data_IF_112936794759
#
_entry.id   IF_112936794759
#
_cell.length_a   1.000
_cell.length_b   1.000
_cell.length_c   1.000
_cell.angle_alpha   90.00
_cell.angle_beta   90.00
_cell.angle_gamma   90.00
#
_symmetry.space_group_name_H-M   'P 1'
#
loop_
_entity.id
_entity.type
_entity.pdbx_description
1 polymer ?
#
# COMPACT_ATOMS: atom_id res chain seq x y z
N UNK A 1 5.38 34.89 -24.04
CA UNK A 1 6.21 34.62 -22.67
C UNK A 1 5.78 33.72 -21.74
N UNK A 2 4.01 33.21 -21.87
CA UNK A 2 3.62 32.01 -20.76
C UNK A 2 4.38 30.12 -20.68
N UNK A 3 4.54 29.94 -22.24
CA UNK A 3 5.29 28.38 -22.21
C UNK A 3 6.11 27.88 -21.74
N UNK A 4 7.08 28.83 -21.65
CA UNK A 4 8.55 28.40 -20.98
C UNK A 4 8.18 28.60 -19.43
N UNK A 5 7.14 29.17 -18.54
CA UNK A 5 7.09 29.00 -17.66
C UNK A 5 5.90 27.93 -16.85
N UNK A 6 5.34 27.87 -18.29
CA UNK A 6 4.28 26.27 -18.10
C UNK A 6 5.34 25.13 -17.91
N UNK A 7 6.08 25.23 -18.73
CA UNK A 7 7.08 23.85 -19.04
C UNK A 7 8.14 24.06 -17.34
N UNK A 8 8.96 24.59 -17.25
CA UNK A 8 9.53 24.76 -16.36
C UNK A 8 8.92 24.26 -15.27
N UNK A 9 7.67 24.78 -14.66
CA UNK A 9 6.42 24.58 -13.63
C UNK A 9 6.38 23.27 -13.57
N UNK A 10 5.80 22.58 -14.51
CA UNK A 10 5.26 21.29 -15.16
C UNK A 10 7.23 20.15 -14.62
N UNK A 11 8.20 20.70 -15.13
CA UNK A 11 9.37 19.69 -14.90
C UNK A 11 9.87 19.98 -13.37
N UNK A 12 9.57 21.33 -12.59
CA UNK A 12 9.80 21.04 -11.03
C UNK A 12 9.18 20.06 -10.44
N UNK A 13 7.60 20.19 -10.72
CA UNK A 13 6.60 19.41 -10.03
C UNK A 13 6.94 17.59 -10.59
N UNK A 14 7.44 17.48 -11.68
CA UNK A 14 7.68 16.08 -11.99
C UNK A 14 9.13 16.02 -11.42
N UNK A 15 10.00 16.62 -11.50
CA UNK A 15 11.52 16.45 -10.05
C UNK A 15 11.83 16.26 -9.17
N UNK A 16 10.28 16.85 -8.35
CA UNK A 16 9.84 16.92 -7.02
C UNK A 16 9.14 15.42 -6.86
N UNK A 17 8.67 15.11 -7.87
CA UNK A 17 7.48 13.20 -7.64
C UNK A 17 8.65 12.78 -7.68
N UNK A 18 9.69 12.43 -8.65
CA UNK A 18 10.84 11.23 -8.74
C UNK A 18 11.81 11.44 -7.56
N UNK A 19 11.99 12.75 -6.82
CA UNK A 19 13.00 12.21 -5.98
C UNK A 19 12.15 11.86 -4.63
N UNK A 20 10.93 11.96 -4.45
CA UNK A 20 9.46 11.51 -3.40
C UNK A 20 10.09 10.07 -3.95
N UNK A 21 9.56 9.47 -4.97
CA UNK A 21 8.91 8.12 -5.35
C UNK A 21 10.88 7.86 -5.10
N UNK A 22 11.99 7.82 -5.23
CA UNK A 22 13.01 7.42 -4.66
C UNK A 22 13.53 7.30 -3.78
N UNK A 23 13.27 7.56 -2.76
CA UNK A 23 12.80 7.52 -0.97
C UNK A 23 12.18 6.70 -0.57
N UNK A 24 11.22 5.58 -1.53
CA UNK A 24 10.98 4.67 -1.45
C UNK A 24 11.23 3.74 -1.44
N UNK A 25 11.35 2.45 -0.87
CA UNK A 25 12.26 1.33 -0.91
C UNK A 25 11.36 0.37 -1.55
N UNK A 26 11.39 -0.15 -2.84
CA UNK A 26 10.57 -1.16 -3.34
C UNK A 26 10.65 -2.29 -2.82
N UNK A 27 11.34 -3.12 -2.07
CA UNK A 27 11.18 -4.42 -1.58
C UNK A 27 10.24 -4.01 -0.18
N UNK A 28 10.43 -2.50 0.36
CA UNK A 28 8.92 -2.21 1.75
C UNK A 28 7.58 -2.22 1.04
N UNK A 29 7.73 -1.67 -0.41
CA UNK A 29 6.32 -1.60 -1.44
C UNK A 29 5.69 -3.25 -1.60
N UNK A 30 6.55 -3.84 -2.02
CA UNK A 30 6.25 -5.41 -2.27
C UNK A 30 5.85 -5.86 -0.68
N UNK A 31 6.35 -5.91 -0.03
CA UNK A 31 5.97 -6.38 1.42
C UNK A 31 4.96 -5.98 1.85
N UNK A 32 4.76 -5.04 2.00
CA UNK A 32 3.88 -3.74 2.39
C UNK A 32 2.57 -4.45 2.29
N UNK A 33 2.38 -4.45 0.95
CA UNK A 33 1.43 -4.90 -0.21
C UNK A 33 0.83 -6.74 0.36
N UNK A 34 2.23 -7.48 0.58
CA UNK A 34 1.49 -8.70 1.09
C UNK A 34 1.02 -8.92 2.31
N UNK A 35 2.04 -8.13 3.22
CA UNK A 35 0.85 -8.02 4.95
C UNK A 35 0.07 -7.29 4.34
N UNK A 36 -0.59 -6.80 3.60
CA UNK A 36 -1.54 -5.93 3.42
C UNK A 36 -2.93 -6.92 2.87
N UNK A 37 -2.57 -7.90 1.95
CA UNK A 37 -2.96 -8.81 1.43
C UNK A 37 -3.56 -10.01 2.54
N UNK A 38 -2.26 -10.28 3.21
CA UNK A 38 -2.51 -11.26 4.39
C UNK A 38 -3.69 -10.67 5.47
N UNK A 39 -3.95 -9.14 5.81
CA UNK A 39 -4.51 -9.10 6.80
C UNK A 39 -5.74 -9.22 6.27
N UNK A 40 -6.38 -9.05 5.11
CA UNK A 40 -7.66 -9.03 4.99
C UNK A 40 -8.40 -10.54 4.06
N UNK A 41 -7.17 -11.87 4.66
CA UNK A 41 -7.60 -12.82 4.54
C UNK A 41 -9.38 -13.03 5.33
N UNK A 42 -9.77 -14.23 4.98
CA UNK A 42 -10.66 -14.50 5.29
C UNK A 42 -10.46 -15.13 6.77
N UNK A 43 -11.61 -14.66 7.74
CA UNK A 43 -11.30 -15.15 9.01
C UNK A 43 -12.83 -15.14 9.79
N UNK A 44 -12.85 -16.33 10.74
CA UNK A 44 -14.23 -16.53 10.96
C UNK A 44 -15.25 -15.71 11.81
N UNK A 45 -14.20 -14.83 12.45
CA UNK A 45 -14.99 -13.50 13.13
C UNK A 45 -15.68 -11.99 12.24
N UNK A 46 -16.66 -12.01 12.34
CA UNK A 46 -16.90 -10.50 11.85
C UNK A 46 -16.25 -9.44 12.11
N UNK A 47 -15.40 -8.57 11.37
CA UNK A 47 -15.11 -7.35 11.57
C UNK A 47 -15.22 -5.85 11.74
N UNK A 48 -15.68 -5.49 12.01
CA UNK A 48 -16.03 -3.55 12.04
C UNK A 48 -15.33 -3.21 11.27
N UNK A 49 -15.56 -2.40 9.99
CA UNK A 49 -15.12 -1.42 9.14
C UNK A 49 -13.53 -1.16 9.91
N UNK A 50 -13.55 -0.31 10.88
CA UNK A 50 -12.69 0.32 11.91
C UNK A 50 -11.70 -0.58 12.02
N UNK A 51 -11.51 -1.67 12.67
CA UNK A 51 -10.66 -2.83 12.93
C UNK A 51 -9.95 -3.20 11.66
N UNK A 52 -10.70 -3.27 11.07
CA UNK A 52 -10.13 -3.66 9.69
C UNK A 52 -9.34 -3.36 9.07
N UNK A 53 -9.68 -1.76 8.99
CA UNK A 53 -8.75 -0.56 8.24
C UNK A 53 -7.66 -0.36 9.55
N UNK A 54 -7.88 -0.49 10.57
CA UNK A 54 -6.78 -0.20 11.72
C UNK A 54 -5.34 -1.42 11.22
N UNK A 55 -6.35 -2.65 11.26
CA UNK A 55 -5.35 -3.68 11.30
C UNK A 55 -4.56 -3.71 10.04
N UNK A 56 -4.92 -3.38 8.39
CA UNK A 56 -4.59 -3.35 7.25
C UNK A 56 -3.68 -2.48 7.07
N UNK A 57 -3.60 -1.03 7.82
CA UNK A 57 -2.58 -0.32 7.69
C UNK A 57 -1.78 -0.40 8.59
N UNK A 58 -1.58 -1.36 9.60
CA UNK A 58 -0.70 -1.68 10.56
C UNK A 58 0.31 -2.52 9.95
N UNK A 59 -0.75 -3.41 9.31
CA UNK A 59 0.35 -4.31 8.49
C UNK A 59 1.03 -3.89 7.42
N UNK A 60 0.19 -3.37 6.59
CA UNK A 60 1.42 -2.66 5.49
C UNK A 60 2.55 -1.95 6.45
N UNK A 61 2.77 -0.96 7.24
CA UNK A 61 3.38 -0.73 8.07
C UNK A 61 4.43 -1.40 8.33
N UNK A 62 4.20 -2.70 9.23
CA UNK A 62 4.90 -3.75 9.53
C UNK A 62 6.00 -4.37 8.14
N UNK A 63 5.14 -4.56 6.89
CA UNK A 63 5.50 -5.39 5.74
C UNK A 63 6.52 -3.91 5.20
N UNK A 64 6.39 -3.05 5.22
CA UNK A 64 7.16 -2.12 4.68
C UNK A 64 8.32 -2.21 5.68
N UNK A 65 8.62 -2.15 6.71
CA UNK A 65 9.37 -1.77 7.47
C UNK A 65 10.03 -2.92 7.50
N UNK A 66 9.93 -4.65 7.11
CA UNK A 66 10.84 -5.47 7.57
C UNK A 66 11.30 -5.37 6.12
N UNK A 67 10.60 -5.16 4.94
CA UNK A 67 11.06 -4.78 3.71
C UNK A 67 11.96 -3.98 2.99
N UNK A 68 11.97 -2.98 3.63
CA UNK A 68 12.76 -1.89 4.32
C UNK A 68 14.23 -2.35 5.01
N UNK A 69 14.22 -3.40 5.64
CA UNK A 69 15.10 -3.43 6.52
C UNK A 69 16.31 -5.05 5.71
N UNK A 70 15.11 -5.90 5.20
CA UNK A 70 15.67 -6.95 4.60
C UNK A 70 16.40 -6.19 2.65
N UNK A 71 16.28 -5.36 2.51
CA UNK A 71 16.91 -4.07 1.82
C UNK A 71 17.59 -3.67 1.64
N UNK A 72 18.09 -3.24 2.86
CA UNK A 72 19.36 -2.35 4.19
C UNK A 72 20.42 -4.08 3.85
N UNK A 73 19.96 -4.80 4.39
CA UNK A 73 20.57 -6.64 4.76
C UNK A 73 21.48 -6.79 3.59
N UNK A 74 20.45 -6.81 2.48
CA UNK A 74 20.95 -7.69 1.06
C UNK A 74 21.90 -6.44 0.82
N UNK A 75 21.90 -5.03 0.57
CA UNK A 75 22.57 -4.31 0.33
C UNK A 75 24.04 -4.54 0.88
N UNK A 76 24.13 -4.42 2.26
CA UNK A 76 25.42 -4.79 3.06
C UNK A 76 25.98 -5.93 2.53
N UNK A 77 25.33 -6.99 2.20
CA UNK A 77 26.24 -8.75 2.21
C UNK A 77 26.39 -8.30 0.63
N UNK A 78 25.49 -8.37 -0.14
CA UNK A 78 26.27 -8.19 -1.72
C UNK A 78 26.71 -7.20 -2.35
N UNK A 79 26.76 -6.13 -2.10
CA UNK A 79 27.12 -5.01 -2.35
C UNK A 79 27.02 -4.40 -4.17
N UNK A 80 25.43 -5.63 -4.22
CA UNK A 80 25.16 -5.49 -5.45
C UNK A 80 24.19 -4.00 -6.03
N UNK A 81 24.53 -2.92 -6.84
CA UNK A 81 23.60 -2.09 -7.66
C UNK A 81 22.83 -2.91 -8.27
N UNK A 82 21.22 -2.66 -8.36
CA UNK A 82 20.47 -3.22 -9.49
C UNK A 82 20.55 -2.06 -10.18
N UNK A 83 20.74 -3.04 -12.02
CA UNK A 83 20.58 -2.05 -13.06
C UNK A 83 19.64 -0.85 -12.98
N UNK A 84 19.89 0.19 -13.59
CA UNK A 84 19.14 1.31 -13.35
C UNK A 84 17.92 0.84 -14.29
N UNK A 85 17.53 -0.06 -15.58
CA UNK A 85 16.87 -0.32 -16.26
C UNK A 85 15.50 -1.25 -15.36
N UNK A 86 16.64 -2.60 -14.91
CA UNK A 86 15.73 -3.54 -13.97
C UNK A 86 15.03 -2.60 -12.90
N UNK A 87 15.62 -1.81 -12.66
CA UNK A 87 14.91 -0.48 -11.30
C UNK A 87 13.94 -0.32 -11.99
N UNK A 88 13.52 0.62 -13.33
CA UNK A 88 12.53 0.75 -13.76
C UNK A 88 11.30 0.10 -14.36
N UNK A 89 11.88 -0.70 -14.51
CA UNK A 89 10.69 -1.91 -15.56
C UNK A 89 10.00 -2.08 -14.23
N UNK A 90 10.51 -2.36 -12.79
CA UNK A 90 10.14 -3.16 -11.75
C UNK A 90 9.06 -1.91 -11.20
N UNK A 91 9.51 -0.69 -11.17
CA UNK A 91 8.62 0.62 -10.11
C UNK A 91 7.47 0.73 -11.52
N UNK A 92 7.73 0.36 -12.81
CA UNK A 92 6.18 0.67 -13.64
C UNK A 92 5.38 -0.25 -13.52
N UNK A 93 6.29 -1.97 -13.29
CA UNK A 93 4.99 -3.07 -13.19
C UNK A 93 4.52 -2.98 -11.26
N UNK A 94 4.97 -2.62 -10.57
CA UNK A 94 4.40 -2.28 -9.21
C UNK A 94 3.81 -1.05 -9.68
N UNK A 95 4.02 -0.16 -10.29
CA UNK A 95 3.05 1.30 -9.89
C UNK A 95 1.18 1.04 -10.77
N UNK A 96 1.38 -0.21 -11.84
CA UNK A 96 0.13 -0.61 -12.71
C UNK A 96 -0.41 -1.86 -11.37
N UNK A 97 0.39 -3.20 -11.67
CA UNK A 97 0.15 -4.40 -10.33
C UNK A 97 0.05 -3.78 -9.10
N UNK A 98 0.30 -3.55 -8.32
CA UNK A 98 0.47 -2.89 -6.94
C UNK A 98 -1.32 -2.55 -6.66
N UNK A 99 -1.58 -1.23 -7.31
CA UNK A 99 -2.74 -1.04 -6.88
C UNK A 99 -3.81 -2.28 -7.62
N UNK A 100 -3.74 -2.40 -8.41
CA UNK A 100 -4.46 -3.56 -9.28
C UNK A 100 -5.25 -5.04 -7.85
N UNK A 101 -3.58 -5.59 -7.43
CA UNK A 101 -3.75 -6.27 -6.34
C UNK A 101 -4.55 -6.01 -5.40
N UNK A 102 -4.25 -4.88 -4.50
CA UNK A 102 -4.67 -4.05 -3.73
C UNK A 102 -6.14 -3.94 -3.71
N UNK A 103 -6.83 -3.07 -4.73
CA UNK A 103 -8.54 -3.17 -4.71
C UNK A 103 -8.90 -4.65 -4.66
N UNK A 104 -8.55 -5.73 -6.12
CA UNK A 104 -8.97 -7.42 -5.72
C UNK A 104 -8.93 -7.25 -4.21
N UNK A 105 -8.15 -7.22 -3.29
CA UNK A 105 -7.97 -8.10 -2.12
C UNK A 105 -8.53 -7.61 -1.03
N UNK A 106 -9.15 -5.78 -1.21
CA UNK A 106 -9.79 -5.25 -0.84
C UNK A 106 -11.24 -5.47 -0.85
N UNK A 107 -11.59 -5.39 -2.32
CA UNK A 107 -13.02 -6.06 -2.74
C UNK A 107 -13.15 -7.58 -2.41
N UNK A 108 -12.38 -8.60 -2.46
CA UNK A 108 -12.76 -10.01 -2.46
C UNK A 108 -12.85 -9.78 -0.49
N UNK A 109 -12.08 -8.90 0.15
CA UNK A 109 -11.94 -9.31 1.83
C UNK A 109 -13.38 -8.20 2.50
N UNK A 110 -14.17 -7.91 1.14
CA UNK A 110 -15.83 -7.59 1.91
C UNK A 110 -16.84 -8.22 1.50
N UNK A 111 -16.52 -9.40 0.36
CA UNK A 111 -17.53 -10.02 -0.17
C UNK A 111 -17.17 -10.78 0.65
N UNK A 112 -15.92 -11.19 1.75
CA UNK A 112 -15.54 -12.88 2.79
C UNK A 112 -16.61 -12.09 3.54
N UNK A 113 -16.33 -10.92 4.26
CA UNK A 113 -17.10 -10.09 5.88
C UNK A 113 -18.61 -10.30 5.64
N UNK A 114 -18.73 -9.93 4.10
CA UNK A 114 -20.64 -10.05 4.02
C UNK A 114 -20.91 -11.24 4.43
N UNK A 115 -20.60 -12.46 3.85
CA UNK A 115 -20.77 -14.05 3.70
C UNK A 115 -20.50 -14.33 5.48
N UNK A 116 -19.39 -13.69 6.22
CA UNK A 116 -19.58 -14.09 7.68
C UNK A 116 -20.69 -13.49 8.67
N UNK A 117 -20.78 -11.95 8.14
CA UNK A 117 -21.97 -11.44 8.71
C UNK A 117 -23.13 -12.60 8.72
N UNK A 118 -23.35 -12.98 7.54
CA UNK A 118 -24.91 -13.70 7.12
C UNK A 118 -24.52 -14.94 7.43
N UNK A 119 -23.54 -15.63 8.13
CA UNK A 119 -23.37 -16.98 8.93
C UNK A 119 -23.99 -16.75 10.03
N UNK A 120 -23.33 -15.36 10.99
CA UNK A 120 -23.31 -15.19 12.47
C UNK A 120 -24.77 -14.96 12.33
N UNK A 121 -25.37 -14.30 11.87
CA UNK A 121 -26.95 -13.78 11.99
C UNK A 121 -27.22 -12.47 11.75
N UNK A 122 -26.18 -11.82 12.12
CA UNK A 122 -26.21 -10.15 11.80
C UNK A 122 -26.01 -9.54 10.47
N UNK A 123 -26.71 -8.36 10.69
CA UNK A 123 -27.04 -7.23 9.33
C UNK A 123 -25.97 -7.48 8.69
N UNK A 124 -25.98 -7.15 7.37
CA UNK A 124 -25.27 -6.90 6.41
C UNK A 124 -24.62 -6.04 6.79
N UNK A 125 -22.76 -5.71 6.50
CA UNK A 125 -22.59 -4.78 6.74
C UNK A 125 -23.13 -3.37 5.46
N UNK A 126 -22.42 -2.24 6.30
CA UNK A 126 -23.33 -1.21 5.54
C UNK A 126 -22.95 -0.92 3.57
N UNK A 127 -23.17 -0.36 2.91
CA UNK A 127 -22.81 0.29 1.27
C UNK A 127 -21.45 0.74 1.25
N UNK A 128 -21.18 1.51 2.54
CA UNK A 128 -19.76 1.98 2.77
C UNK A 128 -19.18 1.16 2.96
N UNK A 129 -19.17 0.40 3.46
CA UNK A 129 -18.16 -0.32 4.05
C UNK A 129 -16.44 -0.47 3.03
N UNK A 130 -17.05 -0.77 2.31
CA UNK A 130 -15.46 -0.91 1.59
C UNK A 130 -14.70 0.88 1.80
N UNK A 131 -15.68 1.80 1.68
CA UNK A 131 -15.19 2.82 1.28
C UNK A 131 -14.56 3.69 2.68
N UNK A 132 -14.71 3.00 3.75
CA UNK A 132 -14.42 3.50 5.01
C UNK A 132 -12.89 2.67 5.23
N UNK A 133 -12.86 1.38 5.49
CA UNK A 133 -12.00 0.55 5.06
C UNK A 133 -10.75 1.10 4.53
N UNK A 134 -10.95 1.37 3.33
CA UNK A 134 -10.17 2.15 2.20
C UNK A 134 -9.60 3.74 2.70
N UNK A 135 -10.80 4.57 3.89
CA UNK A 135 -10.23 5.60 3.85
C UNK A 135 -9.65 5.39 5.56
N UNK A 136 -9.53 4.40 6.31
CA UNK A 136 -9.55 4.01 7.33
C UNK A 136 -7.72 3.66 7.46
N UNK A 137 -7.69 2.52 6.58
CA UNK A 137 -5.91 2.48 5.91
C UNK A 137 -5.28 3.28 5.64
N UNK A 138 -6.14 4.22 4.47
CA UNK A 138 -4.86 5.02 4.09
C UNK A 138 -4.65 6.26 5.65
N UNK A 139 -5.53 6.40 6.25
CA UNK A 139 -5.47 7.43 7.70
C UNK A 139 -4.26 7.13 8.28
N UNK A 140 -4.41 5.93 8.89
CA UNK A 140 -3.73 5.05 9.27
C UNK A 140 -2.21 4.73 8.85
N UNK A 141 -2.11 4.32 7.51
CA UNK A 141 -0.56 4.81 6.98
C UNK A 141 0.10 5.90 6.53
N UNK A 142 -1.19 6.89 6.75
CA UNK A 142 -0.22 7.98 6.12
C UNK A 142 0.65 8.74 7.75
N UNK A 143 -0.67 8.55 8.99
CA UNK A 143 -0.49 8.87 9.91
C UNK A 143 1.06 8.08 10.62
N UNK A 144 1.22 7.33 10.80
CA UNK A 144 2.41 5.97 11.36
C UNK A 144 3.72 6.53 9.86
N UNK A 145 3.13 6.72 8.50
CA UNK A 145 4.43 7.24 7.54
C UNK A 145 5.08 8.58 7.74
N UNK A 146 4.00 9.15 8.64
CA UNK A 146 4.42 10.63 8.52
C UNK A 146 5.66 10.79 10.32
N UNK A 147 5.08 9.64 11.34
CA UNK A 147 5.74 9.86 12.65
C UNK A 147 6.86 9.27 12.47
N UNK A 148 7.09 8.11 11.15
CA UNK A 148 8.58 7.49 10.61
C UNK A 148 9.05 7.99 10.66
N UNK A 149 8.85 9.16 9.88
CA UNK A 149 10.08 10.01 9.48
C UNK A 149 10.65 11.70 10.04
#
# INVERSE_FOLDING_TARGET
>A
MTSRARISSVQKSINFLNNYFNQFNFLGLVFGLAFFSFSVLPSLMPRPWLYQGVISGISILIGYGIGTALSAIFRWMFECDVSPRIKNIAWRAFAIIGPLVFFIYLYEGTVWQKEVYQLVGEADPDKRFLSRIFLTTLIVFVIFFAISR
#
